data_IF_178337764499
#
_entry.id   IF_178337764499
#
_cell.length_a   1.000
_cell.length_b   1.000
_cell.length_c   1.000
_cell.angle_alpha   90.00
_cell.angle_beta   90.00
_cell.angle_gamma   90.00
#
_symmetry.space_group_name_H-M   'P 1'
#
loop_
_entity.id
_entity.type
_entity.pdbx_description
1 polymer ?
#
# COMPACT_ATOMS: atom_id res chain seq x y z
N UNK A 1 3.84 -16.95 -4.26
CA UNK A 1 4.75 -15.66 -4.67
C UNK A 1 4.74 -14.28 -3.85
N UNK A 2 6.19 -14.01 -3.34
CA UNK A 2 6.50 -12.89 -2.66
C UNK A 2 7.17 -11.88 -3.63
N UNK A 3 6.75 -10.61 -2.63
CA UNK A 3 7.64 -9.32 -3.26
C UNK A 3 8.81 -9.81 -2.95
N UNK A 4 9.70 -8.89 -3.69
CA UNK A 4 11.58 -9.30 -3.97
C UNK A 4 11.83 -8.63 -2.22
N UNK A 5 12.42 -9.11 -1.53
CA UNK A 5 13.23 -8.56 -0.14
C UNK A 5 13.92 -7.19 -0.07
N UNK A 6 14.71 -7.57 -1.29
CA UNK A 6 16.36 -6.90 -1.29
C UNK A 6 15.91 -5.68 -1.54
N UNK A 7 14.65 -5.22 -2.76
CA UNK A 7 14.53 -4.33 -3.25
C UNK A 7 13.18 -3.47 -2.81
N UNK A 8 11.97 -3.89 -2.09
CA UNK A 8 11.38 -3.59 -0.98
C UNK A 8 11.52 -3.09 0.04
N UNK A 9 11.49 -2.25 0.87
CA UNK A 9 11.97 -1.65 2.12
C UNK A 9 10.64 -1.80 2.61
N UNK A 10 11.06 -2.10 4.31
CA UNK A 10 10.18 -1.47 5.10
C UNK A 10 9.81 -0.61 5.25
N UNK A 11 8.68 0.48 5.17
CA UNK A 11 8.43 1.59 5.49
C UNK A 11 7.14 2.44 6.23
N UNK A 12 6.32 1.45 6.79
CA UNK A 12 5.20 1.79 7.89
C UNK A 12 4.56 0.80 8.01
N UNK A 13 3.84 0.65 9.64
CA UNK A 13 3.19 -0.61 9.94
C UNK A 13 1.50 0.01 9.90
N UNK A 14 0.61 -0.47 9.59
CA UNK A 14 -1.14 -0.22 9.58
C UNK A 14 -1.44 -1.21 11.14
N UNK A 15 -2.45 -0.64 12.24
CA UNK A 15 -2.61 -1.66 13.02
C UNK A 15 -4.31 -1.04 13.00
N UNK A 16 -4.89 -1.92 13.98
CA UNK A 16 -6.38 -1.46 14.47
C UNK A 16 -5.75 -0.74 15.51
N UNK A 17 -6.64 0.41 15.95
CA UNK A 17 -6.65 1.02 17.24
C UNK A 17 -6.82 0.14 18.61
N UNK A 18 -6.76 0.29 19.61
CA UNK A 18 -6.79 -0.38 20.98
C UNK A 18 -8.42 -0.63 21.28
N UNK A 19 -9.05 -0.08 20.58
CA UNK A 19 -10.63 -0.34 20.50
C UNK A 19 -11.39 -0.96 19.39
N UNK A 20 -9.92 -1.16 18.80
CA UNK A 20 -10.72 -2.19 17.15
C UNK A 20 -11.55 -1.37 16.36
N UNK A 21 -12.11 0.26 16.47
CA UNK A 21 -13.09 0.73 15.87
C UNK A 21 -12.12 1.32 14.92
N UNK A 22 -10.85 1.34 14.37
CA UNK A 22 -10.38 2.46 13.37
C UNK A 22 -9.03 1.72 13.12
N UNK A 23 -8.84 2.52 11.96
CA UNK A 23 -7.32 1.92 11.56
C UNK A 23 -5.97 3.27 11.73
N UNK A 24 -4.96 2.74 12.12
CA UNK A 24 -4.08 3.77 12.26
C UNK A 24 -2.83 3.33 11.39
N UNK A 25 -1.80 4.13 10.93
CA UNK A 25 -0.88 3.96 10.12
C UNK A 25 0.48 4.58 10.78
N UNK A 26 1.49 3.84 11.13
CA UNK A 26 2.74 4.65 11.87
C UNK A 26 3.71 4.21 10.74
N UNK A 27 4.58 5.72 10.71
CA UNK A 27 5.82 5.42 9.30
C UNK A 27 6.89 4.36 10.64
N UNK A 28 7.43 3.87 10.03
CA UNK A 28 8.72 2.72 10.38
C UNK A 28 9.89 3.50 10.12
N UNK A 29 10.03 3.90 8.87
CA UNK A 29 11.39 4.60 8.16
C UNK A 29 11.34 5.33 7.32
N UNK A 30 11.69 6.92 7.73
CA UNK A 30 11.47 7.94 6.99
C UNK A 30 11.61 8.29 5.98
N UNK A 31 13.23 7.50 5.90
CA UNK A 31 14.17 7.25 4.52
C UNK A 31 12.88 6.96 3.48
N UNK A 32 12.59 5.67 3.56
CA UNK A 32 11.84 4.59 2.68
C UNK A 32 10.59 5.90 2.17
N UNK A 33 9.88 6.27 3.16
CA UNK A 33 8.42 7.37 2.93
C UNK A 33 9.11 8.74 2.05
N UNK A 34 10.19 9.30 1.74
CA UNK A 34 10.66 10.22 1.22
C UNK A 34 10.45 9.84 -0.11
N UNK A 35 10.57 8.39 -0.58
CA UNK A 35 10.28 7.99 -2.09
C UNK A 35 9.32 8.57 -2.89
N UNK A 36 9.42 8.97 -3.85
CA UNK A 36 8.54 9.48 -4.99
C UNK A 36 8.54 8.45 -6.10
N UNK A 37 7.97 8.44 -7.22
CA UNK A 37 8.26 7.83 -8.71
C UNK A 37 8.44 6.45 -8.08
N UNK A 38 6.95 5.80 -7.01
CA UNK A 38 7.90 4.25 -6.11
C UNK A 38 6.69 3.79 -6.21
N UNK A 39 6.73 2.37 -6.00
CA UNK A 39 5.62 1.23 -5.75
C UNK A 39 5.60 0.89 -4.58
N UNK A 40 4.57 0.70 -3.71
CA UNK A 40 4.22 0.34 -2.49
C UNK A 40 3.41 -0.99 -2.24
N UNK A 41 3.77 -1.43 -1.30
CA UNK A 41 2.92 -2.53 -1.10
C UNK A 41 2.62 -2.85 0.75
N UNK A 42 1.51 -2.92 0.73
CA UNK A 42 1.05 -3.93 2.08
C UNK A 42 0.69 -4.90 2.27
N UNK A 43 1.86 -6.03 2.84
CA UNK A 43 1.98 -6.97 2.85
C UNK A 43 1.47 -7.84 4.24
N UNK A 44 0.86 -9.32 4.52
CA UNK A 44 0.76 -9.57 5.72
C UNK A 44 1.95 -10.02 6.14
N UNK A 45 2.09 -10.23 7.34
CA UNK A 45 3.63 -11.31 8.24
C UNK A 45 3.92 -12.60 7.27
N UNK A 46 3.35 -12.84 6.88
CA UNK A 46 3.94 -14.22 5.65
C UNK A 46 4.70 -13.39 4.91
N UNK A 47 4.43 -12.02 4.38
CA UNK A 47 4.78 -11.49 3.21
C UNK A 47 4.08 -11.69 1.83
N UNK A 48 2.49 -11.74 2.16
CA UNK A 48 1.79 -11.77 1.25
C UNK A 48 1.35 -10.37 0.81
N UNK A 49 1.39 -10.26 -0.38
CA UNK A 49 0.39 -8.62 -0.92
C UNK A 49 -1.03 -8.44 -0.67
N UNK A 50 -1.48 -7.48 0.43
CA UNK A 50 -2.59 -7.51 0.07
C UNK A 50 -3.23 -6.69 -0.74
N UNK A 51 -2.25 -5.30 -0.93
CA UNK A 51 -2.66 -4.19 -1.69
C UNK A 51 -0.92 -3.46 -2.03
N UNK A 52 -1.35 -3.54 -3.53
CA UNK A 52 -0.15 -3.21 -4.36
C UNK A 52 -0.42 -1.68 -4.92
N UNK A 53 0.20 -0.50 -4.88
CA UNK A 53 -0.12 1.11 -5.89
C UNK A 53 1.02 1.37 -6.09
N UNK A 54 1.06 2.95 -6.42
CA UNK A 54 1.88 3.76 -6.37
C UNK A 54 1.95 5.19 -6.04
N UNK A 55 3.19 5.92 -6.01
CA UNK A 55 3.18 7.29 -5.72
C UNK A 55 3.94 8.35 -6.51
N UNK A 56 3.24 9.22 -7.02
CA UNK A 56 4.18 10.02 -7.56
C UNK A 56 5.27 10.72 -6.92
N UNK A 57 4.92 11.17 -5.75
CA UNK A 57 5.33 12.65 -5.00
C UNK A 57 6.51 12.11 -3.76
N UNK A 58 5.22 11.16 -3.07
CA UNK A 58 5.74 10.63 -1.61
C UNK A 58 4.76 9.54 -1.35
N UNK A 59 5.99 8.63 -0.87
CA UNK A 59 5.53 7.00 -0.25
C UNK A 59 4.59 7.14 1.10
N UNK A 60 5.59 7.96 1.81
CA UNK A 60 4.65 9.03 3.20
C UNK A 60 3.42 8.91 3.44
N UNK A 61 3.52 10.50 2.00
CA UNK A 61 2.22 11.13 2.15
C UNK A 61 0.78 10.09 1.60
N UNK A 62 1.03 9.44 0.78
CA UNK A 62 0.63 8.06 0.52
C UNK A 62 0.22 7.40 1.57
N UNK A 63 1.03 6.48 2.12
CA UNK A 63 0.48 5.43 3.18
C UNK A 63 -0.40 5.91 4.22
N UNK A 64 0.03 7.58 4.98
CA UNK A 64 -0.81 7.77 5.88
C UNK A 64 -2.24 8.72 5.68
N UNK A 65 -2.59 8.48 4.02
CA UNK A 65 -3.86 9.00 3.53
C UNK A 65 -4.59 7.64 3.78
N UNK A 66 -4.20 6.55 3.83
CA UNK A 66 -4.91 5.76 3.61
C UNK A 66 -6.05 5.42 5.21
N UNK A 67 -5.57 5.88 6.62
CA UNK A 67 -6.31 5.85 7.54
C UNK A 67 -7.59 6.62 7.78
N UNK A 68 -7.67 7.88 6.96
CA UNK A 68 -8.35 8.81 6.68
C UNK A 68 -9.39 8.38 5.51
N UNK A 69 -9.32 8.11 4.84
CA UNK A 69 -10.29 7.13 3.72
C UNK A 69 -11.22 6.06 4.30
N UNK A 70 -10.01 5.24 4.79
CA UNK A 70 -10.56 3.91 5.03
C UNK A 70 -11.54 4.00 6.47
N UNK A 71 -11.54 4.80 7.83
CA UNK A 71 -12.02 5.34 8.96
C UNK A 71 -13.59 6.10 8.45
N UNK A 72 -13.29 6.99 7.41
CA UNK A 72 -14.58 7.66 7.26
C UNK A 72 -15.67 6.93 6.66
N UNK A 73 -15.40 5.92 5.78
CA UNK A 73 -15.73 4.82 4.94
C UNK A 73 -16.56 3.44 5.97
N UNK A 74 -15.78 3.33 6.90
CA UNK A 74 -16.25 2.33 8.06
C UNK A 74 -17.00 3.42 9.01
N UNK A 75 -16.96 4.57 8.96
CA UNK A 75 -18.09 5.27 9.65
C UNK A 75 -19.45 5.39 9.10
N UNK A 76 -19.34 5.18 7.76
CA UNK A 76 -20.41 5.30 6.79
C UNK A 76 -20.73 7.29 6.28
N UNK A 77 -19.88 7.61 6.13
CA UNK A 77 -19.57 9.28 6.51
C UNK A 77 -19.08 9.21 4.19
N UNK A 78 -18.80 7.87 3.90
CA UNK A 78 -18.37 8.05 2.13
C UNK A 78 -17.21 8.32 1.88
N UNK A 79 -16.93 8.44 1.04
CA UNK A 79 -15.10 8.52 0.34
C UNK A 79 -14.68 8.30 -0.85
N UNK A 80 -13.01 7.80 -0.97
CA UNK A 80 -12.59 7.52 -2.10
C UNK A 80 -12.76 5.90 -2.14
N UNK A 81 -12.55 5.38 -0.55
CA UNK A 81 -12.31 4.11 -0.87
C UNK A 81 -13.78 3.82 -0.46
N UNK A 82 -14.51 2.85 -1.27
CA UNK A 82 -15.80 2.45 -1.22
C UNK A 82 -15.72 1.10 0.23
N UNK A 83 -17.27 1.06 0.73
CA UNK A 83 -17.50 0.52 1.90
C UNK A 83 -17.12 -0.88 2.05
N UNK A 84 -16.67 -1.54 1.09
CA UNK A 84 -16.57 -2.88 0.74
C UNK A 84 -14.92 -3.02 1.09
N UNK A 85 -14.33 -2.12 0.47
CA UNK A 85 -12.97 -1.92 0.19
C UNK A 85 -12.19 -2.02 2.04
N UNK A 86 -12.95 -1.14 2.49
CA UNK A 86 -13.19 -0.86 4.01
C UNK A 86 -13.26 -1.74 5.00
N UNK A 87 -13.91 -2.50 4.86
CA UNK A 87 -14.36 -3.93 5.72
C UNK A 87 -13.42 -4.70 5.43
N UNK A 88 -12.75 -4.99 3.97
CA UNK A 88 -11.97 -5.74 3.64
C UNK A 88 -10.81 -5.62 4.50
N UNK A 89 -10.20 -4.27 4.48
CA UNK A 89 -8.94 -3.82 5.18
C UNK A 89 -8.96 -4.17 6.75
N UNK A 90 -10.16 -4.05 7.23
CA UNK A 90 -10.61 -4.12 8.67
C UNK A 90 -10.32 -5.32 8.97
N UNK A 91 -11.04 -6.68 8.05
CA UNK A 91 -11.26 -8.23 8.12
C UNK A 91 -9.38 -8.58 7.95
N UNK A 92 -8.68 -7.90 7.19
CA UNK A 92 -7.45 -8.27 7.11
C UNK A 92 -6.72 -7.97 8.58
N UNK A 93 -6.82 -6.61 9.01
CA UNK A 93 -6.45 -6.40 10.53
C UNK A 93 -6.61 -7.07 11.39
N UNK A 94 -8.04 -7.35 11.82
CA UNK A 94 -8.15 -8.26 12.77
C UNK A 94 -8.01 -9.85 12.10
N UNK A 95 -7.68 -10.37 11.39
CA UNK A 95 -6.74 -12.07 11.24
C UNK A 95 -5.54 -11.74 11.17
N UNK A 96 -5.19 -10.48 11.23
CA UNK A 96 -3.93 -10.66 10.64
C UNK A 96 -3.09 -9.76 12.09
N UNK A 97 -3.73 -9.15 12.46
CA UNK A 97 -3.31 -8.21 13.73
C UNK A 97 -2.44 -6.92 13.22
N UNK A 98 -1.56 -6.91 11.75
CA UNK A 98 -0.54 -5.94 11.76
C UNK A 98 -0.90 -5.89 9.98
N UNK A 99 -0.48 -5.20 9.28
CA UNK A 99 0.16 -5.08 8.04
C UNK A 99 1.51 -4.10 7.91
N UNK A 100 2.22 -4.84 7.16
CA UNK A 100 3.64 -4.03 7.24
C UNK A 100 3.69 -2.94 5.58
N UNK A 101 3.62 -2.30 5.33
CA UNK A 101 4.03 -1.41 4.38
C UNK A 101 5.62 -2.06 3.47
N UNK A 102 5.71 -1.80 2.42
CA UNK A 102 6.72 -2.40 1.61
C UNK A 102 7.11 -1.32 0.14
N UNK A 103 8.02 -0.50 0.06
CA UNK A 103 8.63 0.63 -0.71
C UNK A 103 9.62 0.29 -1.33
N UNK A 104 9.20 0.17 -2.71
CA UNK A 104 10.13 -0.05 -4.18
C UNK A 104 10.33 1.05 -5.14
N UNK A 105 11.67 1.64 -5.32
CA UNK A 105 11.76 2.79 -6.25
C UNK A 105 12.46 2.48 -7.25
N UNK A 106 12.18 1.49 -8.30
CA UNK A 106 12.59 1.36 -9.58
C UNK A 106 13.81 1.91 -10.02
N UNK A 107 14.94 2.09 -10.45
CA UNK A 107 15.98 2.65 -11.02
C UNK A 107 15.37 3.53 -12.31
N UNK A 108 15.95 4.80 -13.11
CA UNK A 108 15.55 5.24 -13.98
C UNK A 108 15.92 4.31 -15.30
N UNK A 109 15.17 4.21 -16.14
CA UNK A 109 15.25 3.98 -17.47
C UNK A 109 15.63 4.98 -18.82
N UNK A 110 16.76 4.96 -19.26
CA UNK A 110 16.81 5.70 -20.63
C UNK A 110 15.65 5.29 -21.71
N UNK A 111 14.52 6.66 -21.78
CA UNK A 111 13.94 6.64 -23.19
C UNK A 111 13.80 7.75 -23.96
N UNK A 112 13.25 7.33 -25.45
CA UNK A 112 13.18 8.62 -26.13
C UNK A 112 12.84 10.27 -25.57
N UNK A 113 12.17 10.11 -24.09
CA UNK A 113 11.53 11.20 -23.65
C UNK A 113 12.64 11.60 -22.47
N UNK A 114 13.28 10.88 -22.35
CA UNK A 114 15.00 11.27 -21.39
C UNK A 114 14.47 10.06 -20.36
N UNK A 115 15.68 10.37 -19.35
CA UNK A 115 15.56 9.11 -18.07
C UNK A 115 14.28 9.12 -17.25
N UNK A 116 13.25 7.84 -17.12
CA UNK A 116 11.91 7.63 -16.63
C UNK A 116 11.98 6.59 -15.42
N UNK A 117 11.25 6.51 -14.42
CA UNK A 117 11.31 5.40 -13.38
C UNK A 117 9.93 4.45 -14.22
N UNK A 118 9.80 3.85 -14.41
CA UNK A 118 8.91 2.85 -14.83
C UNK A 118 7.89 2.14 -13.54
N UNK A 119 7.72 2.62 -12.55
CA UNK A 119 6.93 2.63 -11.70
C UNK A 119 5.14 1.81 -11.65
N UNK A 120 4.66 2.52 -12.79
CA UNK A 120 3.61 2.14 -13.00
C UNK A 120 3.33 0.84 -13.59
N UNK A 121 4.24 0.28 -14.31
CA UNK A 121 4.24 -0.97 -15.08
C UNK A 121 4.83 -1.54 -14.41
N UNK A 122 5.75 -1.53 -13.53
CA UNK A 122 5.95 -2.24 -12.35
C UNK A 122 4.70 -2.81 -11.50
N UNK A 123 4.11 -1.94 -10.81
CA UNK A 123 2.66 -2.12 -10.12
C UNK A 123 2.18 -2.77 -10.94
N UNK A 124 1.78 -2.53 -12.48
CA UNK A 124 0.95 -3.49 -13.42
C UNK A 124 0.96 -4.87 -13.42
N UNK A 125 2.46 -4.69 -13.17
CA UNK A 125 3.08 -6.46 -13.42
C UNK A 125 3.07 -7.28 -11.75
N UNK A 126 3.39 -6.51 -11.00
CA UNK A 126 3.19 -6.86 -9.59
C UNK A 126 1.33 -7.61 -9.39
N UNK A 127 0.70 -6.94 -9.84
CA UNK A 127 -0.83 -6.54 -9.17
C UNK A 127 -1.05 -8.20 -9.89
N UNK A 128 -0.71 -8.13 -11.77
CA UNK A 128 -1.23 -9.45 -12.56
C UNK A 128 -0.67 -10.10 -12.02
N UNK A 129 0.46 -10.49 -11.38
CA UNK A 129 1.33 -11.78 -10.78
C UNK A 129 0.95 -12.05 -9.78
N UNK A 130 0.68 -11.02 -8.55
CA UNK A 130 0.32 -11.65 -6.84
C UNK A 130 -1.40 -11.37 -6.79
N UNK A 131 -2.20 -10.60 -7.63
CA UNK A 131 -3.46 -10.38 -7.75
C UNK A 131 -3.83 -10.20 -6.24
N UNK A 132 -3.18 -8.88 -5.84
CA UNK A 132 -3.68 -8.39 -4.44
C UNK A 132 -5.28 -8.34 -3.81
N UNK A 133 -5.71 -8.85 -3.00
CA UNK A 133 -7.48 -8.95 -3.01
C UNK A 133 -8.35 -7.71 -2.83
N UNK A 134 -7.32 -6.39 -2.85
CA UNK A 134 -7.36 -5.29 -2.15
C UNK A 134 -7.61 -4.56 -3.76
N UNK A 135 -6.66 -5.05 -4.90
CA UNK A 135 -6.57 -4.42 -6.55
C UNK A 135 -7.81 -4.60 -6.96
N UNK A 136 -8.36 -5.97 -6.86
CA UNK A 136 -10.14 -6.25 -7.76
C UNK A 136 -11.01 -5.18 -7.64
N UNK A 137 -11.34 -4.42 -8.21
CA UNK A 137 -12.59 -3.77 -8.39
C UNK A 137 -13.47 -5.03 -8.15
N UNK A 138 -14.28 -4.94 -7.46
CA UNK A 138 -15.79 -5.34 -7.48
C UNK A 138 -16.90 -4.55 -7.92
N UNK A 139 -16.62 -4.14 -9.28
CA UNK A 139 -17.63 -3.27 -10.24
C UNK A 139 -18.60 -4.68 -10.66
#
# INVERSE_FOLDING_TARGET
MFLDRERFKPAAEMRLSRDRSSIRVTITDPKACELGEAVYAWITAEGKPVRIGTCGASAGKRLLSYPGYINRSLTGRGGATPKWEALKWLSLLTEHGMLTAVVHQPEPTPTAAGLIRPYLDVERQLIRQHRPPLNSSRR
#
